data_IF_985614931076
#
_entry.id   IF_985614931076
#
_cell.length_a   1.000
_cell.length_b   1.000
_cell.length_c   1.000
_cell.angle_alpha   90.00
_cell.angle_beta   90.00
_cell.angle_gamma   90.00
#
_symmetry.space_group_name_H-M   'P 1'
#
loop_
_entity.id
_entity.type
_entity.pdbx_description
1 polymer ?
#
# COMPACT_ATOMS: atom_id res chain seq x y z
N UNK A 1 9.09 -18.83 -13.60
CA UNK A 1 9.43 -18.45 -13.18
C UNK A 1 10.70 -18.64 -11.90
N UNK A 2 11.93 -17.46 -12.52
CA UNK A 2 12.84 -18.40 -11.39
C UNK A 2 13.09 -17.86 -10.27
N UNK A 3 13.05 -18.70 -9.17
CA UNK A 3 13.48 -18.77 -7.68
C UNK A 3 13.63 -17.47 -7.37
N UNK A 4 14.87 -16.83 -7.79
CA UNK A 4 15.11 -15.48 -7.38
C UNK A 4 14.06 -14.24 -7.33
N UNK A 5 13.59 -14.20 -8.75
CA UNK A 5 12.61 -13.58 -8.77
C UNK A 5 11.28 -13.67 -8.01
N UNK A 6 10.91 -14.97 -7.60
CA UNK A 6 9.75 -15.21 -7.33
C UNK A 6 9.67 -15.05 -5.43
N UNK A 7 11.14 -14.93 -4.90
CA UNK A 7 10.95 -14.26 -3.65
C UNK A 7 11.30 -12.87 -3.46
N UNK A 8 11.65 -12.38 -4.99
CA UNK A 8 11.90 -10.57 -4.60
C UNK A 8 10.51 -10.21 -4.56
N UNK A 9 9.89 -10.66 -5.35
CA UNK A 9 8.35 -10.23 -5.79
C UNK A 9 7.67 -10.73 -4.16
N UNK A 10 7.62 -11.74 -3.42
CA UNK A 10 7.21 -12.50 -2.50
C UNK A 10 7.38 -11.27 -1.23
N UNK A 11 8.92 -10.75 -0.78
CA UNK A 11 9.25 -9.41 0.01
C UNK A 11 8.48 -8.46 0.02
N UNK A 12 8.38 -7.98 -1.70
CA UNK A 12 7.47 -6.83 -1.80
C UNK A 12 6.23 -6.82 -1.49
N UNK A 13 5.90 -8.23 -1.68
CA UNK A 13 4.19 -8.20 -1.71
C UNK A 13 3.79 -8.21 -0.02
N UNK A 14 4.81 -8.70 0.28
CA UNK A 14 4.58 -8.14 2.26
C UNK A 14 5.02 -6.76 2.49
N UNK A 15 6.02 -6.57 2.17
CA UNK A 15 6.32 -5.41 2.73
C UNK A 15 4.93 -4.25 2.25
N UNK A 16 4.05 -4.65 1.00
CA UNK A 16 3.03 -3.77 0.25
C UNK A 16 1.81 -3.78 1.53
N UNK A 17 1.51 -5.19 1.54
CA UNK A 17 0.86 -5.78 2.63
C UNK A 17 1.07 -5.32 3.73
N UNK A 18 2.34 -5.09 4.93
CA UNK A 18 2.29 -4.24 6.18
C UNK A 18 1.94 -2.60 5.74
N UNK A 19 2.10 -1.94 4.88
CA UNK A 19 1.90 -0.50 4.25
C UNK A 19 -0.04 -0.67 4.27
N UNK A 20 -0.28 -1.10 3.50
CA UNK A 20 -1.56 -1.52 3.76
C UNK A 20 -2.35 -1.29 5.03
N UNK A 21 -1.92 -2.12 5.51
CA UNK A 21 -2.33 -3.30 6.53
C UNK A 21 -2.55 -1.27 7.83
N UNK A 22 -1.31 -0.71 7.62
CA UNK A 22 -1.32 0.58 8.46
C UNK A 22 -1.98 1.47 8.02
N UNK A 23 -2.39 1.67 6.46
CA UNK A 23 -3.45 2.61 6.05
C UNK A 23 -4.86 2.27 6.70
N UNK A 24 -5.08 1.07 6.49
CA UNK A 24 -6.17 0.55 7.11
C UNK A 24 -6.43 0.40 8.39
N UNK A 25 -5.64 0.65 9.07
CA UNK A 25 -5.52 0.75 10.73
C UNK A 25 -6.07 2.41 10.99
N UNK A 26 -5.34 3.18 10.20
CA UNK A 26 -5.73 4.28 10.27
C UNK A 26 -6.67 5.33 10.02
N UNK A 27 -7.59 4.42 8.65
CA UNK A 27 -8.90 4.70 8.21
C UNK A 27 -9.44 4.26 9.75
N UNK A 28 -9.08 3.16 9.73
CA UNK A 28 -10.14 2.68 11.32
C UNK A 28 -10.04 3.82 12.72
N UNK A 29 -9.13 4.16 12.81
CA UNK A 29 -8.80 4.87 14.01
C UNK A 29 -9.87 6.72 13.64
N UNK A 30 -9.44 7.02 12.41
CA UNK A 30 -10.31 8.12 11.97
C UNK A 30 -11.39 8.08 11.98
N UNK A 31 -12.27 6.48 11.74
CA UNK A 31 -13.66 6.33 11.69
C UNK A 31 -13.97 6.27 13.22
N UNK A 32 -13.72 6.00 14.07
CA UNK A 32 -13.94 5.71 15.61
C UNK A 32 -13.61 6.83 16.42
N UNK A 33 -12.99 7.89 15.67
CA UNK A 33 -12.04 9.35 16.27
C UNK A 33 -13.35 10.09 16.80
N UNK A 34 -13.76 10.74 17.44
CA UNK A 34 -14.07 11.92 18.13
C UNK A 34 -14.02 13.27 17.12
N UNK A 35 -13.89 13.06 16.14
CA UNK A 35 -13.15 14.08 15.05
C UNK A 35 -14.73 14.51 14.72
N UNK A 36 -14.95 15.76 13.96
CA UNK A 36 -16.13 15.80 13.05
C UNK A 36 -16.27 14.91 11.45
N UNK A 37 -17.61 14.59 11.42
CA UNK A 37 -17.33 13.70 10.11
C UNK A 37 -16.73 14.31 8.66
N UNK A 38 -16.58 15.52 8.44
CA UNK A 38 -16.11 16.63 7.08
C UNK A 38 -14.82 16.13 7.93
N UNK A 39 -13.91 16.52 8.88
CA UNK A 39 -12.87 16.27 8.88
C UNK A 39 -12.30 14.74 8.94
N UNK A 40 -13.18 13.92 9.18
CA UNK A 40 -12.85 12.18 8.93
C UNK A 40 -12.80 12.30 7.68
N UNK A 41 -13.67 12.59 6.53
CA UNK A 41 -13.86 12.35 5.24
C UNK A 41 -12.67 13.04 4.57
N UNK A 42 -12.26 14.40 4.96
CA UNK A 42 -10.64 14.63 4.43
C UNK A 42 -9.83 13.99 4.58
N UNK A 43 -9.75 13.71 6.05
CA UNK A 43 -8.64 12.55 5.91
C UNK A 43 -8.81 11.13 5.42
N UNK A 44 -9.57 10.54 5.20
CA UNK A 44 -9.78 9.23 4.41
C UNK A 44 -9.59 9.90 2.87
N UNK A 45 -9.95 10.51 2.87
CA UNK A 45 -9.54 10.92 1.21
C UNK A 45 -8.24 10.81 1.01
N UNK A 46 -7.06 11.76 2.02
CA UNK A 46 -6.00 11.71 1.90
C UNK A 46 -5.49 10.50 1.87
N UNK A 47 -6.14 9.87 2.59
CA UNK A 47 -5.79 8.29 2.41
C UNK A 47 -5.61 7.24 1.62
N UNK A 48 -6.78 7.54 1.13
CA UNK A 48 -7.13 7.02 -0.48
C UNK A 48 -6.34 7.28 -1.39
N UNK A 49 -5.45 8.58 -1.37
CA UNK A 49 -4.69 8.94 -2.57
C UNK A 49 -3.36 8.39 -1.94
N UNK A 50 -2.96 8.30 -0.61
CA UNK A 50 -1.78 7.96 -0.38
C UNK A 50 -1.45 5.84 -0.35
N UNK A 51 -2.61 5.32 -0.65
CA UNK A 51 -2.94 3.72 -0.87
C UNK A 51 -3.03 3.75 -2.56
N UNK A 52 -3.31 4.40 -3.24
CA UNK A 52 -3.01 4.98 -4.68
C UNK A 52 -1.66 4.67 -5.18
N UNK A 53 -1.02 5.58 -4.41
CA UNK A 53 0.26 6.03 -4.54
C UNK A 53 1.23 4.62 -3.70
N UNK A 54 0.63 4.23 -3.35
CA UNK A 54 1.12 3.07 -2.52
C UNK A 54 1.70 1.83 -3.42
N UNK A 55 0.25 1.82 -4.44
CA UNK A 55 0.06 0.94 -5.33
C UNK A 55 1.10 0.82 -6.50
N UNK A 56 0.82 1.95 -7.01
CA UNK A 56 2.12 2.33 -7.82
C UNK A 56 2.88 2.30 -7.80
N UNK A 57 3.52 2.90 -6.82
CA UNK A 57 5.20 2.09 -6.54
C UNK A 57 5.80 1.20 -6.31
N UNK A 58 4.76 0.37 -5.73
CA UNK A 58 4.90 -1.42 -5.67
C UNK A 58 4.46 -1.98 -6.74
N UNK A 59 3.80 -1.39 -7.63
CA UNK A 59 3.72 -1.72 -9.14
C UNK A 59 4.88 -1.89 -9.34
N UNK A 60 5.48 -0.80 -10.13
CA UNK A 60 7.09 -0.44 -10.20
C UNK A 60 7.93 -1.17 -10.32
N UNK A 61 7.77 -1.52 -8.86
CA UNK A 61 9.09 -2.45 -8.47
C UNK A 61 8.87 -3.83 -8.85
N UNK A 62 7.66 -4.64 -8.99
CA UNK A 62 7.38 -5.75 -9.50
C UNK A 62 7.87 -6.02 -10.78
N UNK A 63 7.60 -4.82 -11.85
CA UNK A 63 7.58 -4.73 -13.15
C UNK A 63 9.45 -4.27 -13.56
N UNK A 64 9.80 -3.65 -12.53
CA UNK A 64 11.25 -3.69 -12.10
C UNK A 64 11.76 -5.14 -12.29
N UNK A 65 11.73 -6.12 -11.22
CA UNK A 65 12.06 -7.08 -11.07
C UNK A 65 11.89 -8.29 -12.05
N UNK A 66 10.39 -8.42 -12.74
CA UNK A 66 10.40 -9.00 -14.07
C UNK A 66 11.43 -8.67 -14.99
N UNK A 67 11.65 -7.43 -15.45
CA UNK A 67 12.67 -6.74 -16.19
C UNK A 67 13.89 -6.98 -16.04
N UNK A 68 14.44 -7.20 -14.87
CA UNK A 68 15.75 -7.70 -14.07
C UNK A 68 16.22 -9.10 -14.25
N UNK A 69 15.24 -9.96 -14.15
CA UNK A 69 15.03 -11.65 -14.35
C UNK A 69 14.34 -12.15 -15.68
N UNK A 70 14.81 -12.07 -17.03
CA UNK A 70 13.81 -11.92 -17.99
C UNK A 70 13.76 -13.79 -17.96
#
# INVERSE_FOLDING_TARGET
>A
MNAKMQKKIDEIMYETNEKISAIVNEIRDIRFSKMSESEKQLKCDKLRLEFEQVMIEEEEKIVRVMKEYP
#
